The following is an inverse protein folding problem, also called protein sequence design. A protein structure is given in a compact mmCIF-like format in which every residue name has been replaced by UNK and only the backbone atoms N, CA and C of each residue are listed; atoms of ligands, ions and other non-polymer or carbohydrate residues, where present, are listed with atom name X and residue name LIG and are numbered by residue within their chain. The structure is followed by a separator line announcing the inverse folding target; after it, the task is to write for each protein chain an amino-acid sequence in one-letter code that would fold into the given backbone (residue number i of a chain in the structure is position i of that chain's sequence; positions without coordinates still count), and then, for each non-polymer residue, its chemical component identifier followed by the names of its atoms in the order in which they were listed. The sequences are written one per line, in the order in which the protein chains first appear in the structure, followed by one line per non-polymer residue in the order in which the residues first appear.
data_IF_188887246559
#
_entry.id   IF_188887246559
#
_cell.length_a   1.000
_cell.length_b   1.000
_cell.length_c   1.000
_cell.angle_alpha   90.00
_cell.angle_beta   90.00
_cell.angle_gamma   90.00
#
_symmetry.space_group_name_H-M   'P 1'
#
loop_
_entity.id
_entity.type
_entity.pdbx_description
1 polymer ?
#
# COMPACT_ATOMS: atom_id res chain seq x y z
N UNK A 1 -12.91 13.28 -1.84
CA UNK A 1 -13.15 12.17 -2.81
C UNK A 1 -14.05 11.77 -2.37
N UNK A 2 -15.50 10.90 -2.91
CA UNK A 2 -16.30 10.32 -2.49
C UNK A 2 -15.86 9.10 -3.57
N UNK A 3 -15.74 7.91 -3.68
CA UNK A 3 -16.17 6.97 -4.52
C UNK A 3 -17.85 5.98 -4.47
N UNK A 4 -18.38 6.19 -5.66
CA UNK A 4 -19.25 5.33 -5.67
C UNK A 4 -19.48 4.13 -6.49
N UNK A 5 -19.99 3.03 -5.81
CA UNK A 5 -19.88 1.76 -6.43
C UNK A 5 -21.31 1.32 -7.01
N UNK A 6 -20.57 1.44 -8.49
CA UNK A 6 -21.85 1.30 -9.61
C UNK A 6 -22.58 0.04 -10.10
N UNK A 7 -21.72 -1.13 -10.01
CA UNK A 7 -21.80 -2.44 -10.33
C UNK A 7 -21.01 -3.35 -9.11
N UNK A 8 -21.48 -4.97 -9.28
CA UNK A 8 -20.94 -5.99 -8.69
C UNK A 8 -19.56 -5.91 -8.91
N UNK A 9 -19.05 -5.20 -8.02
CA UNK A 9 -17.77 -5.14 -7.94
C UNK A 9 -17.06 -6.33 -6.71
N UNK A 10 -16.64 -7.21 -7.66
CA UNK A 10 -15.44 -8.16 -6.87
C UNK A 10 -14.23 -7.46 -5.95
N UNK A 11 -14.16 -8.12 -5.10
CA UNK A 11 -13.03 -7.93 -3.87
C UNK A 11 -12.14 -9.18 -3.73
N UNK A 12 -10.86 -8.83 -3.82
CA UNK A 12 -9.66 -9.79 -3.53
C UNK A 12 -8.98 -9.22 -2.65
N UNK A 13 -7.82 -10.32 -2.02
CA UNK A 13 -6.74 -10.20 -0.92
C UNK A 13 -7.46 -9.36 0.19
N UNK A 14 -8.28 -9.64 0.52
CA UNK A 14 -9.27 -8.97 1.68
C UNK A 14 -8.76 -10.16 2.94
N UNK A 15 -7.53 -8.69 4.01
CA UNK A 15 -6.85 -9.27 5.29
C UNK A 15 -7.24 -8.31 6.10
N UNK A 16 -6.79 -8.48 7.34
CA UNK A 16 -7.38 -7.76 8.20
C UNK A 16 -7.77 -8.17 10.03
N UNK A 17 -7.74 -7.45 10.88
CA UNK A 17 -7.71 -7.66 12.30
C UNK A 17 -8.41 -7.21 13.41
N UNK A 18 -9.35 -6.18 12.59
CA UNK A 18 -10.30 -5.50 13.49
C UNK A 18 -9.68 -3.93 13.65
N UNK A 19 -8.31 -4.01 13.53
CA UNK A 19 -7.46 -2.80 13.83
C UNK A 19 -7.37 -2.01 12.30
N UNK A 20 -7.49 -2.79 10.99
CA UNK A 20 -6.89 -2.55 10.25
C UNK A 20 -7.50 -3.70 8.98
N UNK A 21 -8.24 -2.88 7.96
CA UNK A 21 -8.54 -3.88 6.58
C UNK A 21 -7.83 -3.18 5.31
N UNK A 22 -7.48 -4.17 4.54
CA UNK A 22 -6.83 -4.44 3.36
C UNK A 22 -7.87 -4.93 2.52
N UNK A 23 -7.99 -3.97 0.68
CA UNK A 23 -7.89 -5.48 -0.11
C UNK A 23 -7.78 -4.93 -1.38
N UNK A 24 -8.54 -4.96 -2.96
CA UNK A 24 -8.29 -4.49 -3.88
C UNK A 24 -10.01 -4.84 -4.65
N UNK A 25 -10.36 -3.85 -5.00
CA UNK A 25 -10.92 -4.08 -6.34
C UNK A 25 -10.70 -4.82 -7.36
N UNK A 26 -11.23 -5.78 -8.12
CA UNK A 26 -10.41 -6.17 -9.97
C UNK A 26 -11.49 -6.07 -10.36
N UNK A 27 -12.56 -6.24 -10.64
CA UNK A 27 -13.57 -6.00 -11.53
C UNK A 27 -14.72 -5.24 -11.46
N UNK A 28 -14.82 -3.86 -12.57
CA UNK A 28 -16.27 -3.30 -12.36
C UNK A 28 -15.93 -2.28 -13.05
N UNK A 29 -17.21 -0.95 -12.45
CA UNK A 29 -17.04 0.42 -12.64
C UNK A 29 -17.35 1.47 -11.51
N UNK A 30 -16.33 2.10 -11.17
CA UNK A 30 -16.51 3.29 -10.01
C UNK A 30 -16.36 4.62 -10.27
N UNK A 31 -17.47 5.50 -9.59
CA UNK A 31 -16.97 6.78 -9.93
C UNK A 31 -16.66 7.38 -9.36
N UNK A 32 -15.51 7.53 -9.78
CA UNK A 32 -14.61 8.71 -8.96
C UNK A 32 -14.67 10.16 -9.23
N UNK A 33 -15.41 10.74 -8.28
CA UNK A 33 -15.96 12.05 -7.89
C UNK A 33 -14.93 12.97 -7.54
N UNK A 34 -14.55 13.84 -7.73
CA UNK A 34 -13.92 15.22 -7.47
C UNK A 34 -14.91 16.14 -7.74
N UNK A 35 -14.17 17.23 -7.03
CA UNK A 35 -14.79 18.22 -6.66
C UNK A 35 -15.29 19.52 -7.84
N UNK A 36 -14.57 19.53 -8.95
CA UNK A 36 -14.20 19.44 -10.65
C UNK A 36 -15.26 18.97 -11.53
N UNK A 37 -15.15 17.70 -11.37
CA UNK A 37 -15.34 16.44 -12.36
C UNK A 37 -15.94 15.29 -12.18
N UNK A 38 -16.85 14.72 -12.18
CA UNK A 38 -17.39 12.71 -12.26
C UNK A 38 -16.45 12.20 -13.46
N UNK A 39 -15.70 11.63 -12.93
CA UNK A 39 -15.13 10.51 -14.07
C UNK A 39 -15.41 9.20 -13.75
N UNK A 40 -16.36 8.12 -14.82
CA UNK A 40 -16.43 6.80 -14.57
C UNK A 40 -14.72 6.26 -15.04
N UNK A 41 -14.82 5.50 -13.71
CA UNK A 41 -13.31 4.83 -14.38
C UNK A 41 -13.69 3.23 -14.07
N UNK A 42 -13.41 2.49 -15.26
CA UNK A 42 -13.57 1.22 -15.35
C UNK A 42 -12.34 -0.08 -15.39
N UNK A 43 -12.32 -0.92 -14.04
CA UNK A 43 -11.35 -1.73 -14.30
C UNK A 43 -10.95 -3.07 -15.27
N UNK A 44 -10.05 -3.44 -15.87
CA UNK A 44 -10.14 -3.89 -16.65
C UNK A 44 -9.20 -4.95 -16.19
N UNK A 45 -9.11 -6.50 -16.89
CA UNK A 45 -9.22 -7.52 -16.40
C UNK A 45 -7.17 -7.46 -16.30
N UNK A 46 -7.00 -7.88 -14.55
CA UNK A 46 -5.96 -7.71 -14.20
C UNK A 46 -5.70 -6.29 -13.01
N UNK A 47 -6.22 -5.52 -14.23
CA UNK A 47 -6.32 -4.21 -12.63
C UNK A 47 -6.99 -4.24 -11.55
N UNK A 48 -6.65 -3.60 -10.80
CA UNK A 48 -7.03 -3.06 -9.60
C UNK A 48 -7.18 -2.12 -8.87
N UNK A 49 -8.07 -1.52 -7.79
CA UNK A 49 -7.78 -0.60 -7.17
C UNK A 49 -7.58 -0.89 -5.59
N UNK A 50 -6.52 -0.63 -4.70
CA UNK A 50 -6.24 -1.57 -3.91
C UNK A 50 -6.98 -0.13 -2.50
N UNK A 51 -7.32 -0.85 -1.57
CA UNK A 51 -7.68 0.00 -0.27
C UNK A 51 -7.60 -0.76 0.97
N UNK A 52 -7.22 0.13 1.61
CA UNK A 52 -6.89 0.27 3.15
C UNK A 52 -8.11 1.43 4.00
N UNK A 53 -8.56 0.63 5.34
CA UNK A 53 -9.28 1.13 5.98
C UNK A 53 -8.46 0.83 7.39
N UNK A 54 -8.66 1.69 8.75
CA UNK A 54 -7.98 1.38 9.76
C UNK A 54 -8.24 2.38 10.73
N UNK A 55 -8.31 2.16 11.94
CA UNK A 55 -8.37 3.36 13.26
C UNK A 55 -6.82 4.31 12.88
N UNK A 56 -6.97 5.14 12.99
CA UNK A 56 -5.94 6.12 12.21
C UNK A 56 -4.98 6.78 13.96
N UNK A 57 -3.84 6.72 14.02
CA UNK A 57 -3.04 6.63 14.78
C UNK A 57 -2.11 7.91 14.53
N UNK A 58 -1.91 8.67 15.45
CA UNK A 58 -0.72 9.44 15.43
C UNK A 58 0.33 9.25 15.96
N UNK A 59 1.44 8.80 15.22
CA UNK A 59 2.76 8.84 16.15
C UNK A 59 3.22 9.77 16.44
N UNK A 60 2.91 11.52 16.15
CA UNK A 60 3.62 12.20 16.43
C UNK A 60 3.34 12.80 18.10
N UNK A 61 1.87 12.02 18.73
CA UNK A 61 1.56 11.93 20.15
C UNK A 61 1.96 10.80 20.90
N UNK A 62 3.00 9.91 20.02
CA UNK A 62 3.51 8.39 20.57
C UNK A 62 5.12 8.56 21.54
N UNK A 63 5.38 7.42 21.49
CA UNK A 63 6.98 7.24 21.86
C UNK A 63 8.30 8.10 21.27
N UNK A 64 8.58 8.98 21.58
CA UNK A 64 9.42 9.47 20.97
C UNK A 64 11.59 9.08 21.35
N UNK A 65 11.92 7.87 21.11
CA UNK A 65 13.10 7.52 21.60
C UNK A 65 13.08 5.48 20.94
N UNK A 66 14.43 5.48 20.32
CA UNK A 66 14.43 4.11 19.86
C UNK A 66 13.47 3.97 18.86
N UNK A 67 13.51 2.24 17.82
CA UNK A 67 12.87 2.36 16.82
C UNK A 67 12.29 0.92 16.90
N UNK A 68 10.90 1.17 16.05
CA UNK A 68 10.28 0.09 16.19
C UNK A 68 10.70 -0.89 14.49
N UNK A 69 11.05 -2.15 15.11
CA UNK A 69 10.86 -3.47 13.80
C UNK A 69 9.44 -3.32 13.25
N UNK A 70 9.68 -3.40 12.13
CA UNK A 70 7.98 -3.83 11.72
C UNK A 70 8.68 -4.67 10.89
N UNK A 71 7.74 -6.24 11.09
CA UNK A 71 7.57 -7.48 10.17
C UNK A 71 6.06 -7.51 9.19
N UNK A 72 6.61 -8.08 8.01
CA UNK A 72 5.25 -8.26 7.26
C UNK A 72 4.10 -8.68 8.11
N UNK A 73 2.99 -8.73 7.79
CA UNK A 73 1.52 -8.65 8.00
C UNK A 73 0.80 -9.43 6.69
N UNK A 74 0.15 -8.34 6.22
CA UNK A 74 -0.60 -8.65 5.28
C UNK A 74 -0.23 -7.94 3.60
N UNK A 75 -0.46 -8.44 2.51
CA UNK A 75 -0.91 -7.42 1.45
C UNK A 75 -1.32 -7.65 0.32
N UNK A 76 -1.78 -7.00 -0.73
CA UNK A 76 -2.48 -7.08 -1.84
C UNK A 76 -1.50 -7.70 -2.61
N UNK A 77 -2.21 -8.36 -3.94
CA UNK A 77 -0.74 -9.01 -5.08
C UNK A 77 -0.36 -7.32 -5.30
N UNK A 78 0.43 -7.00 -6.31
CA UNK A 78 0.55 -6.30 -6.99
C UNK A 78 -0.24 -6.26 -8.66
N UNK A 79 -0.27 -5.11 -8.60
CA UNK A 79 -0.91 -5.17 -10.17
C UNK A 79 -0.33 -4.03 -11.01
N UNK A 80 -0.42 -4.64 -12.46
CA UNK A 80 -0.43 -3.46 -13.23
C UNK A 80 -1.15 -2.68 -13.67
N UNK A 81 -1.06 -1.23 -13.81
CA UNK A 81 -1.71 -0.10 -13.62
C UNK A 81 -3.04 -0.17 -15.26
N UNK A 82 -1.90 -0.82 -16.12
CA UNK A 82 -2.80 -0.73 -17.65
C UNK A 82 -3.63 -2.41 -17.79
N UNK A 83 -3.65 -3.19 -16.69
CA UNK A 83 -3.87 -4.60 -16.61
C UNK A 83 -3.00 -5.50 -17.88
N UNK A 84 -2.21 -5.05 -18.44
CA UNK A 84 -1.44 -6.11 -19.55
C UNK A 84 -1.25 -7.37 -18.88
N UNK A 85 -0.80 -7.24 -17.77
CA UNK A 85 0.28 -8.36 -16.80
C UNK A 85 -0.78 -8.94 -15.59
N UNK A 86 -1.01 -10.03 -15.80
CA UNK A 86 -1.64 -10.82 -14.26
C UNK A 86 -1.25 -10.71 -13.04
N UNK A 87 -1.94 -10.42 -11.82
CA UNK A 87 -1.58 -9.84 -10.66
C UNK A 87 -0.41 -10.98 -10.06
N UNK A 88 0.74 -10.38 -9.66
CA UNK A 88 2.02 -10.70 -8.94
C UNK A 88 1.56 -11.21 -7.89
N UNK A 89 2.85 -11.27 -7.05
CA UNK A 89 3.29 -11.85 -5.86
C UNK A 89 3.93 -10.88 -4.93
N UNK A 90 3.42 -10.50 -3.68
CA UNK A 90 4.53 -9.83 -2.67
C UNK A 90 5.31 -10.68 -1.97
N UNK A 91 6.41 -10.59 -1.64
CA UNK A 91 7.46 -10.92 -1.00
C UNK A 91 7.65 -10.81 0.36
N UNK A 92 6.61 -11.06 1.31
CA UNK A 92 6.60 -10.43 2.79
C UNK A 92 7.90 -11.00 3.49
N UNK A 93 8.85 -12.07 2.79
CA UNK A 93 10.34 -12.60 3.59
C UNK A 93 11.19 -11.59 3.20
N UNK A 94 11.24 -11.07 2.22
CA UNK A 94 11.98 -10.23 1.47
C UNK A 94 11.60 -8.63 1.80
N UNK A 95 10.79 -8.24 2.43
CA UNK A 95 10.07 -7.10 2.80
C UNK A 95 10.33 -6.12 4.26
N UNK A 96 10.50 -4.96 4.45
CA UNK A 96 10.85 -4.80 6.03
C UNK A 96 10.43 -3.37 6.26
N UNK A 97 10.62 -2.43 7.42
CA UNK A 97 10.19 -1.56 7.25
C UNK A 97 10.97 -0.94 8.78
N UNK A 98 11.37 0.25 9.20
CA UNK A 98 11.76 1.01 10.39
C UNK A 98 10.88 1.87 10.71
N UNK A 99 10.72 2.42 11.93
CA UNK A 99 10.15 3.66 12.33
C UNK A 99 11.32 3.77 12.74
N UNK A 100 12.25 5.00 13.20
CA UNK A 100 12.84 5.70 14.06
C UNK A 100 11.85 6.48 14.93
N UNK A 101 11.74 6.28 16.38
CA UNK A 101 10.75 7.20 17.01
C UNK A 101 11.38 8.45 17.41
N UNK A 102 12.52 8.82 17.45
CA UNK A 102 13.20 10.34 17.56
C UNK A 102 12.68 11.21 16.52
N UNK A 103 13.11 10.46 15.33
CA UNK A 103 13.02 11.33 14.13
C UNK A 103 11.11 11.43 13.12
N UNK A 104 10.29 10.32 13.86
CA UNK A 104 9.58 9.80 12.67
C UNK A 104 8.78 9.59 11.68
N UNK A 105 10.64 9.48 11.35
CA UNK A 105 10.91 8.84 9.34
C UNK A 105 10.93 7.49 9.65
N UNK A 106 10.29 7.00 8.37
CA UNK A 106 10.14 5.29 8.06
C UNK A 106 11.46 5.45 6.98
N UNK A 107 11.86 3.92 7.16
CA UNK A 107 13.00 3.26 6.34
C UNK A 107 12.00 2.29 5.72
N UNK A 108 12.09 1.76 4.39
CA UNK A 108 11.30 0.60 3.91
C UNK A 108 12.18 -0.09 2.85
N UNK A 109 11.72 -1.28 2.47
CA UNK A 109 12.44 -2.48 1.40
C UNK A 109 11.01 -3.23 1.31
N UNK A 110 10.62 -3.21 0.45
CA UNK A 110 9.36 -4.33 -0.68
C UNK A 110 10.25 -4.95 -1.35
N UNK A 111 9.83 -6.17 -1.62
CA UNK A 111 10.04 -7.20 -2.63
C UNK A 111 8.76 -7.85 -3.41
N UNK A 112 8.84 -8.02 -4.73
CA UNK A 112 7.58 -8.32 -5.33
C UNK A 112 8.34 -9.02 -6.63
N UNK A 113 6.91 -9.67 -7.18
CA UNK A 113 6.98 -10.11 -8.12
C UNK A 113 5.96 -9.89 -9.13
N UNK A 114 6.19 -9.70 -10.43
CA UNK A 114 4.61 -9.47 -11.57
C UNK A 114 5.65 -9.66 -12.80
N UNK A 115 4.97 -10.47 -13.79
CA UNK A 115 4.89 -11.04 -14.86
C UNK A 115 6.02 -11.76 -15.23
N UNK A 116 7.18 -11.17 -15.91
CA UNK A 116 8.54 -11.70 -16.46
C UNK A 116 9.52 -10.71 -15.11
N UNK A 117 9.14 -10.17 -14.26
CA UNK A 117 10.13 -9.15 -13.18
C UNK A 117 10.12 -9.53 -12.19
N UNK A 118 10.90 -10.57 -11.74
CA UNK A 118 11.21 -11.16 -10.88
C UNK A 118 12.41 -10.17 -9.98
N UNK A 119 11.93 -10.06 -8.18
CA UNK A 119 13.25 -9.65 -7.37
C UNK A 119 12.82 -7.83 -7.41
N UNK A 120 12.10 -7.59 -7.60
CA UNK A 120 11.40 -5.86 -7.86
C UNK A 120 11.61 -5.48 -6.39
N UNK A 121 12.56 -4.16 -6.36
CA UNK A 121 12.14 -4.07 -4.89
C UNK A 121 12.20 -2.34 -5.06
N UNK A 122 11.34 -2.03 -4.13
CA UNK A 122 10.83 -0.63 -3.77
C UNK A 122 11.69 -0.12 -2.34
N UNK A 123 12.51 0.75 -2.54
CA UNK A 123 13.23 0.70 -1.34
C UNK A 123 13.48 2.71 -1.29
N UNK A 124 12.88 2.78 -0.02
CA UNK A 124 13.13 4.07 0.40
C UNK A 124 13.37 4.74 1.99
N UNK A 125 13.74 5.38 2.12
CA UNK A 125 14.26 6.38 3.46
C UNK A 125 13.65 7.66 3.48
N UNK A 126 13.66 8.42 4.71
CA UNK A 126 13.01 9.50 5.19
C UNK A 126 11.39 9.75 4.76
N UNK A 127 10.86 8.42 4.63
CA UNK A 127 9.60 8.58 4.63
C UNK A 127 8.50 8.93 5.85
N UNK A 128 8.06 10.16 5.28
CA UNK A 128 6.89 11.08 6.46
C UNK A 128 5.99 10.20 6.50
N UNK A 129 4.73 10.01 7.44
CA UNK A 129 3.59 9.92 7.63
C UNK A 129 2.85 10.50 6.59
N UNK A 130 1.58 10.27 6.47
CA UNK A 130 0.63 10.69 5.38
C UNK A 130 1.21 11.66 4.45
N UNK A 131 2.53 11.79 3.91
CA UNK A 131 2.97 12.38 2.83
C UNK A 131 3.53 11.41 1.81
N UNK A 132 3.30 11.37 0.45
CA UNK A 132 3.79 11.10 -0.52
C UNK A 132 5.63 11.13 -0.67
N UNK A 133 6.49 9.84 -0.91
CA UNK A 133 7.35 9.94 -1.40
C UNK A 133 7.47 9.35 -2.51
N UNK A 134 8.51 10.13 -3.12
CA UNK A 134 8.90 9.94 -4.89
C UNK A 134 10.00 9.85 -5.07
N UNK A 135 10.62 9.62 -6.27
CA UNK A 135 12.08 9.33 -6.93
C UNK A 135 12.39 7.91 -7.04
N UNK A 136 13.21 7.53 -7.97
CA UNK A 136 14.19 6.54 -8.19
C UNK A 136 13.07 5.43 -9.09
N UNK A 137 12.01 5.81 -9.68
CA UNK A 137 11.18 5.38 -10.40
C UNK A 137 9.90 4.82 -9.75
N UNK A 138 9.42 5.25 -7.95
CA UNK A 138 8.98 4.62 -7.07
C UNK A 138 8.19 5.67 -6.36
N UNK A 139 7.16 5.31 -5.64
CA UNK A 139 6.44 6.68 -5.06
C UNK A 139 5.91 5.27 -3.89
N UNK A 140 5.39 6.03 -2.76
CA UNK A 140 5.31 5.41 -1.21
C UNK A 140 4.74 6.23 -0.61
N UNK A 141 3.19 5.97 -0.18
CA UNK A 141 2.69 6.81 0.85
C UNK A 141 2.45 5.90 1.95
N UNK A 142 2.79 6.24 3.28
CA UNK A 142 2.78 5.45 4.42
C UNK A 142 2.16 6.38 5.62
N UNK A 143 0.87 4.95 5.93
CA UNK A 143 0.23 5.49 7.26
C UNK A 143 0.40 4.55 8.33
N UNK A 144 0.20 4.97 9.67
CA UNK A 144 0.27 4.66 10.82
C UNK A 144 -1.53 3.84 11.33
N UNK A 145 -1.64 2.98 11.70
CA UNK A 145 -3.03 3.10 12.30
C UNK A 145 -3.40 1.58 13.42
N UNK A 146 -4.26 1.91 14.43
CA UNK A 146 -4.31 0.67 15.23
C UNK A 146 -4.60 1.27 16.43
N UNK A 147 -4.65 0.74 17.65
CA UNK A 147 -5.22 0.86 19.04
C UNK A 147 -3.68 1.10 20.02
N UNK A 148 -2.42 0.95 19.38
CA UNK A 148 -1.35 1.27 20.75
C UNK A 148 -0.25 1.95 19.69
N UNK A 149 0.18 3.10 20.49
CA UNK A 149 1.53 3.84 19.96
C UNK A 149 2.66 3.26 19.62
N UNK A 150 2.92 2.35 20.92
CA UNK A 150 4.25 1.47 20.99
C UNK A 150 3.56 0.10 20.08
N UNK A 151 2.99 -0.58 19.52
CA UNK A 151 2.88 -1.13 18.49
C UNK A 151 1.63 -1.31 17.21
N UNK A 152 1.79 -0.23 16.49
CA UNK A 152 1.39 0.46 15.60
C UNK A 152 1.27 -0.88 14.17
N UNK A 153 0.20 -0.67 13.20
CA UNK A 153 0.49 -1.13 11.97
C UNK A 153 0.81 0.03 11.06
N UNK A 154 1.82 -0.51 10.11
CA UNK A 154 1.76 0.68 9.63
C UNK A 154 1.48 0.08 7.84
N UNK A 155 0.48 0.85 7.37
CA UNK A 155 0.06 0.86 5.85
C UNK A 155 0.93 1.13 5.19
N UNK A 156 1.11 0.67 4.10
CA UNK A 156 2.11 1.42 3.05
C UNK A 156 1.38 1.12 1.21
N UNK A 157 1.02 2.18 1.09
CA UNK A 157 0.64 1.89 -0.54
C UNK A 157 2.16 2.29 -1.50
N UNK A 158 2.36 0.99 -2.34
CA UNK A 158 3.38 1.71 -3.17
C UNK A 158 2.84 1.82 -4.70
N UNK A 159 3.99 2.34 -5.36
CA UNK A 159 3.84 2.13 -7.19
C UNK A 159 5.54 1.72 -7.54
N UNK A 160 5.66 1.13 -8.73
CA UNK A 160 6.92 1.47 -9.18
C UNK A 160 6.58 1.20 -10.80
N UNK A 161 8.06 1.42 -11.20
CA UNK A 161 8.07 1.16 -12.81
C UNK A 161 9.03 0.09 -12.56
N UNK A 162 8.31 -1.10 -13.60
CA UNK A 162 9.22 -2.19 -14.11
C UNK A 162 9.37 -2.23 -15.77
N UNK A 163 10.87 -3.53 -15.80
CA UNK A 163 10.99 -3.02 -17.38
C UNK A 163 9.72 -3.61 -18.00
N UNK A 164 8.96 -4.58 -17.77
CA UNK A 164 8.10 -5.50 -18.51
C UNK A 164 6.98 -5.54 -18.07
N UNK A 165 6.39 -5.25 -17.02
CA UNK A 165 5.07 -5.11 -16.52
C UNK A 165 4.57 -3.78 -16.26
N UNK A 166 5.28 -2.46 -16.80
CA UNK A 166 4.74 -1.10 -16.92
C UNK A 166 4.76 -0.50 -15.09
N UNK A 167 4.32 0.38 -15.09
CA UNK A 167 3.42 1.06 -13.73
C UNK A 167 3.01 0.12 -12.75
N UNK A 168 3.49 -0.49 -11.53
CA UNK A 168 2.74 -1.54 -10.87
C UNK A 168 2.76 -1.06 -9.22
N UNK A 169 1.33 -1.65 -8.95
CA UNK A 169 0.92 -0.96 -7.49
C UNK A 169 0.56 -1.82 -6.93
N UNK A 170 0.20 -1.74 -5.36
CA UNK A 170 -0.63 -2.06 -4.70
C UNK A 170 -0.40 -1.97 -2.93
N UNK A 171 -0.53 -2.59 -1.98
CA UNK A 171 -0.67 -2.21 -1.01
C UNK A 171 0.50 -3.80 0.42
N UNK A 172 0.94 -3.56 1.32
CA UNK A 172 1.37 -3.80 2.25
C UNK A 172 1.46 -3.28 3.62
N UNK A 173 1.30 -4.19 4.46
CA UNK A 173 0.89 -3.96 6.22
C UNK A 173 1.62 -4.57 7.07
N UNK A 174 2.27 -3.60 8.00
CA UNK A 174 3.62 -4.46 8.79
C UNK A 174 3.19 -3.89 9.99
N UNK A 175 3.30 -4.97 11.00
CA UNK A 175 3.33 -4.99 12.65
C UNK A 175 4.67 -4.46 13.00
N UNK A 176 4.47 -3.56 13.95
CA UNK A 176 5.50 -2.83 14.61
C UNK A 176 5.71 -3.19 15.71
N UNK A 177 6.73 -2.93 16.35
CA UNK A 177 7.26 -3.40 17.95
C UNK A 177 8.67 -3.09 18.50
#
# INVERSE_FOLDING_TARGET
MSVKLSDVAEIDDVAGNGQYAIGRWKVGSFDVTTPTVNNTQTLRANQAAPYAVGIPLDLYSGPSTGTLACTYEASTKPTSLDGSIAAGTFNGAGSSAIINLATKVITLNLSLDIGADHGVTVSKANILVDMPTTGGGSSVIAETVGSDLSKPYLVIAYGTVTPTSGDVGGLAVFRCQ
#
